data_IF_176347439476
#
_entry.id   IF_176347439476
#
_cell.length_a   1.000
_cell.length_b   1.000
_cell.length_c   1.000
_cell.angle_alpha   90.00
_cell.angle_beta   90.00
_cell.angle_gamma   90.00
#
_symmetry.space_group_name_H-M   'P 1'
#
loop_
_entity.id
_entity.type
_entity.pdbx_description
1 polymer ?
#
# COMPACT_ATOMS: atom_id res chain seq x y z
N UNK A 1 -21.97 -12.91 -48.03
CA UNK A 1 -21.11 -13.13 -47.52
C UNK A 1 -21.12 -12.48 -46.49
N UNK A 2 -21.36 -12.70 -45.20
CA UNK A 2 -21.41 -12.20 -44.03
C UNK A 2 -20.11 -11.68 -43.14
N UNK A 3 -19.64 -10.79 -42.92
CA UNK A 3 -18.58 -10.28 -42.26
C UNK A 3 -18.13 -10.68 -40.74
N UNK A 4 -18.06 -11.71 -40.39
CA UNK A 4 -17.92 -12.29 -39.17
C UNK A 4 -17.07 -11.26 -38.44
N UNK A 5 -17.74 -10.85 -37.19
CA UNK A 5 -17.57 -9.00 -36.02
C UNK A 5 -16.60 -10.16 -35.35
N UNK A 6 -14.93 -9.63 -35.29
CA UNK A 6 -13.80 -10.42 -34.64
C UNK A 6 -13.95 -9.67 -33.31
N UNK A 7 -14.59 -8.94 -32.36
CA UNK A 7 -15.21 -8.41 -31.53
C UNK A 7 -15.72 -9.25 -30.31
N UNK A 8 -15.86 -10.26 -29.38
CA UNK A 8 -15.68 -10.55 -28.43
C UNK A 8 -17.24 -9.49 -27.80
N UNK A 9 -18.57 -10.62 -28.07
CA UNK A 9 -19.73 -9.53 -27.22
C UNK A 9 -19.90 -9.96 -25.87
N UNK A 10 -19.18 -10.95 -25.43
CA UNK A 10 -19.59 -11.67 -24.04
C UNK A 10 -18.37 -12.12 -23.45
N UNK A 11 -17.50 -11.26 -22.20
CA UNK A 11 -16.63 -12.29 -21.74
C UNK A 11 -17.21 -12.98 -20.37
N UNK A 12 -16.84 -14.71 -20.87
CA UNK A 12 -17.08 -15.80 -20.14
C UNK A 12 -16.19 -15.78 -18.42
N UNK A 13 -16.58 -15.55 -17.42
CA UNK A 13 -15.55 -15.86 -16.46
C UNK A 13 -15.08 -17.29 -16.33
N UNK A 14 -14.05 -18.02 -16.17
CA UNK A 14 -13.49 -18.73 -16.01
C UNK A 14 -14.51 -19.72 -14.72
N UNK A 15 -14.91 -20.98 -14.37
CA UNK A 15 -15.70 -21.79 -13.73
C UNK A 15 -14.78 -21.54 -12.52
N UNK A 16 -14.98 -21.59 -11.12
CA UNK A 16 -14.44 -21.56 -10.05
C UNK A 16 -12.79 -22.38 -9.77
N UNK A 17 -13.00 -23.39 -10.50
CA UNK A 17 -11.99 -24.24 -10.50
C UNK A 17 -10.84 -24.12 -11.65
N UNK A 18 -11.02 -23.46 -12.16
CA UNK A 18 -9.94 -22.57 -13.30
C UNK A 18 -9.84 -21.23 -13.07
N UNK A 19 -9.87 -20.96 -11.18
CA UNK A 19 -9.09 -19.63 -10.89
C UNK A 19 -7.70 -19.74 -11.34
N UNK A 20 -6.95 -18.74 -11.60
CA UNK A 20 -5.29 -18.52 -12.42
C UNK A 20 -4.97 -17.77 -10.38
N UNK A 21 -4.29 -18.48 -9.90
CA UNK A 21 -3.69 -17.37 -8.49
C UNK A 21 -2.43 -16.93 -9.99
N UNK A 22 -2.63 -15.71 -9.46
CA UNK A 22 -2.06 -14.57 -10.41
C UNK A 22 -0.43 -14.92 -9.98
N UNK A 23 -0.24 -15.18 -8.83
CA UNK A 23 1.31 -14.89 -8.31
C UNK A 23 1.46 -16.42 -6.89
N UNK A 24 1.03 -17.32 -7.37
CA UNK A 24 1.16 -18.48 -6.25
C UNK A 24 2.24 -18.52 -5.21
N UNK A 25 3.76 -18.22 -5.95
CA UNK A 25 4.81 -18.42 -4.93
C UNK A 25 5.24 -17.48 -4.44
N UNK A 26 5.80 -16.16 -4.92
CA UNK A 26 6.53 -14.85 -4.53
C UNK A 26 5.11 -14.54 -3.25
N UNK A 27 4.26 -14.34 -3.23
CA UNK A 27 3.41 -13.83 -2.69
C UNK A 27 3.50 -14.45 -1.43
N UNK A 28 3.34 -16.09 -1.36
CA UNK A 28 3.47 -16.41 0.23
C UNK A 28 4.68 -16.31 0.89
N UNK A 29 5.85 -16.52 0.16
CA UNK A 29 6.85 -15.65 0.86
C UNK A 29 7.12 -14.29 0.85
N UNK A 30 6.34 -13.32 0.35
CA UNK A 30 6.74 -11.74 0.73
C UNK A 30 5.82 -11.53 1.89
N UNK A 31 4.58 -12.40 2.34
CA UNK A 31 4.05 -12.50 3.58
C UNK A 31 4.70 -12.84 4.60
N UNK A 32 5.43 -14.19 4.33
CA UNK A 32 6.20 -14.76 5.44
C UNK A 32 7.48 -13.51 5.72
N UNK A 33 8.02 -13.25 4.82
CA UNK A 33 9.07 -11.90 4.70
C UNK A 33 8.67 -10.76 5.65
N UNK A 34 7.13 -10.47 5.16
CA UNK A 34 6.59 -9.37 6.74
C UNK A 34 5.86 -9.73 8.18
N UNK A 35 5.60 -11.41 8.04
CA UNK A 35 5.33 -11.36 9.29
C UNK A 35 6.74 -11.33 10.44
N UNK A 36 7.80 -11.93 9.36
CA UNK A 36 8.93 -11.94 10.33
C UNK A 36 9.35 -10.05 11.00
N UNK A 37 9.29 -9.49 9.93
CA UNK A 37 9.82 -8.22 10.01
C UNK A 37 8.41 -7.48 10.82
N UNK A 38 7.30 -7.62 11.30
CA UNK A 38 6.30 -7.09 11.81
C UNK A 38 6.99 -6.81 13.36
N UNK A 39 7.32 -7.89 13.97
CA UNK A 39 8.30 -7.42 15.29
C UNK A 39 9.33 -6.34 15.08
N UNK A 40 9.80 -6.17 14.08
CA UNK A 40 10.57 -4.82 14.51
C UNK A 40 9.70 -3.83 13.55
N UNK A 41 8.37 -3.15 13.87
CA UNK A 41 7.59 -2.44 13.15
C UNK A 41 6.92 -1.76 14.12
N UNK A 42 6.88 -0.21 13.74
CA UNK A 42 6.02 0.40 15.14
C UNK A 42 4.84 0.81 14.26
N UNK A 43 4.83 1.09 13.08
CA UNK A 43 3.63 1.42 12.27
C UNK A 43 3.42 1.12 10.83
N UNK A 44 2.41 0.43 10.19
CA UNK A 44 1.75 0.65 8.96
C UNK A 44 1.68 1.29 8.62
N UNK A 45 1.74 1.55 7.17
CA UNK A 45 1.31 2.45 5.96
C UNK A 45 0.89 1.76 4.82
N UNK A 46 -0.27 1.59 4.75
CA UNK A 46 -1.09 0.88 3.75
C UNK A 46 -1.42 1.53 2.50
N UNK A 47 -0.88 1.72 1.61
CA UNK A 47 -0.70 2.49 0.14
C UNK A 47 -2.13 1.48 -0.88
N UNK A 48 -2.74 2.34 -1.42
CA UNK A 48 -3.73 1.86 -2.30
C UNK A 48 -3.88 2.95 -3.64
N UNK A 49 -4.53 2.56 -4.37
CA UNK A 49 -4.83 3.54 -5.48
C UNK A 49 -6.26 4.34 -5.37
N UNK A 50 -6.07 5.09 -4.97
CA UNK A 50 -8.12 6.26 -4.66
C UNK A 50 -8.83 5.27 -5.67
N UNK A 51 -8.44 5.15 -6.32
CA UNK A 51 -9.95 4.39 -7.75
C UNK A 51 -10.09 2.86 -6.97
N UNK A 52 -9.23 1.99 -6.18
CA UNK A 52 -9.89 0.84 -5.64
C UNK A 52 -9.48 0.89 -4.45
N UNK A 53 -10.09 1.80 -3.53
CA UNK A 53 -9.80 1.94 -2.46
C UNK A 53 -10.28 0.81 -1.25
N UNK A 54 -11.14 -0.42 -1.48
CA UNK A 54 -11.46 -1.51 -1.26
C UNK A 54 -10.57 -2.82 -1.83
N UNK A 55 -9.91 -2.53 -3.12
CA UNK A 55 -9.63 -4.04 -3.72
C UNK A 55 -8.36 -3.86 -2.79
N UNK A 56 -8.00 -5.37 -2.54
CA UNK A 56 -6.67 -6.02 -2.22
C UNK A 56 -6.71 -5.79 -0.54
N UNK A 57 -8.11 -5.68 0.30
CA UNK A 57 -7.99 -5.27 1.70
C UNK A 57 -8.65 -6.61 1.94
N UNK A 58 -8.38 -6.88 2.86
CA UNK A 58 -8.61 -8.40 3.80
C UNK A 58 -8.89 -7.78 5.01
N UNK A 59 -10.20 -8.11 5.60
CA UNK A 59 -10.41 -7.55 7.69
C UNK A 59 -9.18 -8.26 8.00
N UNK A 60 -9.20 -10.19 7.46
CA UNK A 60 -8.44 -11.04 7.89
C UNK A 60 -6.83 -10.73 8.17
N UNK A 61 -6.36 -10.60 6.82
CA UNK A 61 -5.26 -10.06 6.45
C UNK A 61 -4.63 -8.53 7.54
N UNK A 62 -5.45 -7.50 7.65
CA UNK A 62 -5.14 -6.66 8.52
C UNK A 62 -4.75 -6.78 9.93
N UNK A 63 -6.35 -7.52 10.16
CA UNK A 63 -5.97 -7.87 11.54
C UNK A 63 -4.51 -8.81 12.26
N UNK A 64 -4.19 -9.43 10.71
CA UNK A 64 -2.89 -9.91 11.13
C UNK A 64 -1.53 -9.27 11.25
N UNK A 65 -1.42 -8.08 10.19
CA UNK A 65 -0.66 -7.47 10.20
C UNK A 65 -0.49 -6.46 11.39
N UNK A 66 -1.73 -5.70 11.67
CA UNK A 66 -2.04 -5.11 12.61
C UNK A 66 -1.61 -5.63 14.44
N UNK A 67 -2.23 -6.38 14.50
CA UNK A 67 -1.80 -7.16 15.24
C UNK A 67 -2.48 -7.22 16.38
N UNK A 68 -3.77 -7.66 15.88
CA UNK A 68 -5.30 -7.06 16.30
C UNK A 68 -5.66 -6.10 16.99
N UNK A 69 -4.93 -4.65 16.10
CA UNK A 69 -4.92 -3.32 16.25
C UNK A 69 -4.35 -2.63 17.71
N UNK A 70 -2.91 -3.76 17.30
CA UNK A 70 -2.25 -2.96 18.71
C UNK A 70 -0.88 -2.10 18.59
N UNK A 71 -1.10 -2.33 16.97
CA UNK A 71 -0.24 -1.19 15.77
C UNK A 71 -0.88 -0.27 15.37
N UNK A 72 -0.37 0.71 15.22
CA UNK A 72 -0.99 2.22 14.29
C UNK A 72 -0.87 2.28 12.95
N UNK A 73 -2.18 1.95 12.52
CA UNK A 73 -2.25 1.90 10.63
C UNK A 73 -2.35 3.60 10.07
N UNK A 74 -1.99 3.72 8.73
CA UNK A 74 -2.34 4.72 8.30
C UNK A 74 -2.91 4.02 7.24
N UNK A 75 -4.30 4.44 6.41
CA UNK A 75 -4.02 3.63 4.89
C UNK A 75 -3.81 5.33 4.18
N UNK A 76 -3.40 4.96 2.95
CA UNK A 76 -3.29 6.40 2.41
C UNK A 76 -3.65 6.09 0.79
N UNK A 77 -4.28 6.82 0.55
CA UNK A 77 -4.98 6.50 -0.84
C UNK A 77 -4.39 7.56 -1.44
N UNK A 78 -3.37 6.72 -2.91
CA UNK A 78 -2.61 7.37 -3.70
C UNK A 78 -3.63 7.93 -5.23
N UNK A 79 -2.72 8.51 -6.16
CA UNK A 79 -3.62 9.12 -7.44
C UNK A 79 -4.55 9.61 -6.92
N UNK A 80 -4.86 10.21 -6.40
CA UNK A 80 -5.98 11.30 -6.46
C UNK A 80 -6.13 12.65 -7.15
N UNK A 81 -5.11 12.19 -7.83
CA UNK A 81 -5.42 13.10 -9.43
C UNK A 81 -6.56 12.46 -10.62
N UNK A 82 -6.83 11.19 -10.20
CA UNK A 82 -7.51 10.23 -10.99
C UNK A 82 -9.09 10.43 -10.51
N UNK A 83 -9.19 11.31 -9.65
CA UNK A 83 -10.35 11.63 -8.99
C UNK A 83 -11.15 12.73 -8.51
N UNK A 84 -12.69 13.14 -8.46
CA UNK A 84 -12.89 14.68 -8.30
C UNK A 84 -13.41 14.42 -6.87
N UNK A 85 -13.78 15.60 -6.22
CA UNK A 85 -13.34 16.03 -5.04
C UNK A 85 -15.33 15.11 -4.11
N UNK A 86 -16.20 15.17 -5.27
CA UNK A 86 -17.47 14.43 -5.06
C UNK A 86 -17.49 12.82 -4.64
N UNK A 87 -15.80 12.10 -5.68
CA UNK A 87 -15.83 11.05 -5.29
C UNK A 87 -14.73 10.47 -3.98
N UNK A 88 -14.03 11.63 -3.84
CA UNK A 88 -13.32 11.18 -2.55
C UNK A 88 -14.28 11.24 -1.37
N UNK A 89 -15.05 12.02 -1.26
CA UNK A 89 -16.46 12.07 -0.06
C UNK A 89 -17.02 10.98 -0.21
N UNK A 90 -17.61 9.90 -1.46
CA UNK A 90 -18.00 8.94 -1.23
C UNK A 90 -17.18 7.68 -1.05
N UNK A 91 -16.09 7.56 -1.08
CA UNK A 91 -15.36 6.67 -0.96
C UNK A 91 -14.53 6.76 0.66
N UNK A 92 -14.63 8.04 1.09
CA UNK A 92 -14.31 7.89 2.64
C UNK A 92 -15.66 7.63 3.36
N UNK A 93 -16.85 7.75 2.72
CA UNK A 93 -18.22 7.10 3.39
C UNK A 93 -18.42 5.85 3.23
N UNK A 94 -17.81 5.08 2.39
CA UNK A 94 -17.78 4.21 2.04
C UNK A 94 -16.59 3.08 2.67
N UNK A 95 -15.46 3.82 3.23
CA UNK A 95 -14.42 3.35 3.85
C UNK A 95 -14.80 3.18 5.35
N UNK A 96 -15.55 4.10 5.69
CA UNK A 96 -15.81 4.45 6.93
C UNK A 96 -17.76 3.17 7.58
N UNK A 97 -17.64 2.72 6.48
CA UNK A 97 -19.28 2.04 6.34
C UNK A 97 -18.59 0.62 6.47
N UNK A 98 -17.76 0.20 5.89
CA UNK A 98 -17.86 -0.73 5.59
C UNK A 98 -16.33 -1.61 6.15
N UNK A 99 -15.34 -0.35 7.09
CA UNK A 99 -14.44 -0.19 7.91
C UNK A 99 -14.62 0.59 9.12
N UNK A 100 -14.86 0.55 9.96
CA UNK A 100 -15.62 1.76 11.18
C UNK A 100 -14.06 1.92 11.95
N UNK A 101 -13.01 0.60 11.82
CA UNK A 101 -12.15 0.52 12.44
C UNK A 101 -10.82 1.62 12.21
N UNK A 102 -10.86 1.76 10.50
CA UNK A 102 -10.37 2.52 10.03
C UNK A 102 -10.39 4.27 10.66
N UNK A 103 -9.10 4.85 11.63
CA UNK A 103 -9.23 6.24 12.17
C UNK A 103 -8.37 6.93 10.75
N UNK A 104 -7.63 6.58 10.52
CA UNK A 104 -6.29 7.59 9.38
C UNK A 104 -6.39 7.09 8.09
N UNK A 105 -6.89 7.73 7.33
CA UNK A 105 -7.10 7.87 5.86
C UNK A 105 -6.79 8.99 5.33
N UNK A 106 -5.49 9.03 4.42
CA UNK A 106 -5.00 10.14 4.04
C UNK A 106 -4.91 9.78 2.46
N UNK A 107 -5.06 11.18 1.74
CA UNK A 107 -5.30 11.05 0.47
C UNK A 107 -3.83 11.59 -0.28
N UNK A 108 -3.90 11.17 -1.15
CA UNK A 108 -2.00 11.46 -1.31
C UNK A 108 -1.98 11.78 -3.24
N UNK A 109 -1.23 12.52 -3.62
CA UNK A 109 -0.91 12.57 -5.26
C UNK A 109 0.70 12.84 -5.14
N UNK A 110 1.22 11.53 -5.59
CA UNK A 110 3.04 11.54 -6.22
C UNK A 110 3.50 12.30 -7.02
N UNK A 111 2.31 12.48 -8.01
CA UNK A 111 3.29 13.52 -9.03
C UNK A 111 2.92 15.22 -9.10
N UNK A 112 2.25 15.38 -8.07
CA UNK A 112 2.01 16.57 -7.68
C UNK A 112 2.64 17.30 -6.39
N UNK A 113 4.31 17.62 -6.85
CA UNK A 113 5.10 18.12 -5.70
C UNK A 113 4.61 19.45 -4.81
N UNK A 114 3.37 20.62 -4.73
CA UNK A 114 2.48 21.07 -4.03
C UNK A 114 1.77 19.83 -3.09
N UNK A 115 1.19 18.91 -3.54
CA UNK A 115 0.66 18.21 -2.97
C UNK A 115 0.70 17.67 -1.76
N UNK A 116 0.04 18.16 -0.32
CA UNK A 116 0.63 18.34 0.64
C UNK A 116 0.24 16.59 1.69
N UNK A 117 -0.48 16.21 1.29
CA UNK A 117 -1.11 14.62 1.54
C UNK A 117 0.62 13.37 1.68
N UNK A 118 1.48 13.62 1.19
CA UNK A 118 2.29 12.59 1.26
C UNK A 118 3.48 13.27 2.54
N UNK A 119 3.14 14.91 2.57
CA UNK A 119 4.05 15.13 3.54
C UNK A 119 3.38 14.65 5.22
N UNK A 120 2.32 14.58 5.42
CA UNK A 120 1.26 14.19 6.11
C UNK A 120 1.34 12.72 7.07
N UNK A 121 2.26 11.71 6.03
CA UNK A 121 2.22 10.33 6.45
C UNK A 121 3.32 10.36 7.65
N UNK A 122 4.35 11.20 7.40
CA UNK A 122 5.22 11.17 8.36
C UNK A 122 4.95 11.55 9.91
N UNK A 123 4.58 12.93 9.93
CA UNK A 123 4.27 13.39 11.34
C UNK A 123 2.82 12.45 11.92
N UNK A 124 2.18 12.02 10.86
CA UNK A 124 1.19 11.36 11.48
C UNK A 124 1.27 10.42 12.45
N UNK A 125 2.12 8.89 11.66
CA UNK A 125 2.97 7.81 12.08
C UNK A 125 4.07 8.37 13.06
N UNK A 126 4.74 9.33 13.19
CA UNK A 126 5.57 9.61 14.34
C UNK A 126 4.66 9.93 15.62
N UNK A 127 3.36 10.76 15.21
CA UNK A 127 2.55 10.86 16.28
C UNK A 127 1.83 9.70 17.04
N UNK A 128 1.07 8.93 16.30
CA UNK A 128 0.38 7.34 16.26
C UNK A 128 1.55 6.02 17.26
N UNK A 129 3.01 6.62 16.14
CA UNK A 129 4.06 5.44 17.17
C UNK A 129 4.30 5.99 19.00
N UNK A 130 4.78 7.07 19.07
CA UNK A 130 3.94 7.94 20.59
C UNK A 130 2.59 7.47 21.24
N UNK A 131 2.03 7.52 20.54
CA UNK A 131 0.51 7.14 21.36
C UNK A 131 0.33 5.63 21.65
N UNK A 132 0.93 5.00 21.10
CA UNK A 132 1.05 3.32 20.81
C UNK A 132 1.70 2.86 21.77
N UNK A 133 1.51 1.42 22.03
CA UNK A 133 2.56 0.52 23.32
C UNK A 133 3.65 0.22 22.51
N UNK A 134 4.98 0.21 22.31
CA UNK A 134 5.96 -0.19 21.27
C UNK A 134 6.61 -1.69 22.54
N UNK A 135 5.43 -2.33 23.00
CA UNK A 135 6.08 -3.82 23.34
C UNK A 135 7.12 -3.86 23.23
N UNK A 136 7.67 -4.68 21.56
CA UNK A 136 8.95 -5.06 21.23
C UNK A 136 10.00 -4.19 21.10
N UNK A 137 9.67 -2.76 21.21
CA UNK A 137 10.89 -2.02 20.72
C UNK A 137 10.75 -0.57 22.01
N UNK A 138 10.38 -0.82 23.25
CA UNK A 138 10.10 0.50 24.00
C UNK A 138 11.30 1.00 24.05
N UNK A 139 12.63 0.37 24.11
CA UNK A 139 13.68 1.27 24.27
C UNK A 139 14.63 1.44 23.31
N UNK A 140 13.58 1.66 21.93
CA UNK A 140 14.54 2.19 21.00
C UNK A 140 13.86 3.30 20.16
N UNK A 141 14.84 4.19 20.29
CA UNK A 141 14.66 5.63 20.17
C UNK A 141 14.30 6.00 18.31
N UNK A 142 14.28 4.74 17.86
CA UNK A 142 14.09 5.31 16.40
C UNK A 142 12.46 4.86 16.11
N UNK A 143 12.19 5.05 14.97
CA UNK A 143 10.74 4.72 14.39
C UNK A 143 10.96 4.01 13.39
N UNK A 144 10.14 2.51 13.50
CA UNK A 144 9.88 1.85 12.42
C UNK A 144 8.95 1.94 11.53
N UNK A 145 8.68 2.33 10.04
CA UNK A 145 6.98 2.22 8.97
C UNK A 145 7.46 0.84 8.44
N UNK A 146 6.20 0.03 7.87
CA UNK A 146 6.15 -0.73 7.34
C UNK A 146 5.28 -0.01 6.33
N UNK A 147 5.89 -0.03 5.09
CA UNK A 147 5.04 -0.09 3.20
C UNK A 147 4.59 -0.88 3.16
N UNK A 148 3.26 -1.66 3.22
CA UNK A 148 2.86 -2.22 2.63
C UNK A 148 1.65 -1.96 1.36
N UNK A 149 1.27 -2.80 0.37
CA UNK A 149 0.08 -2.41 -0.21
C UNK A 149 0.82 -3.05 -2.19
N UNK A 150 -0.18 -3.25 -2.99
CA UNK A 150 -0.37 -3.97 -4.28
C UNK A 150 0.52 -3.37 -5.12
N UNK A 151 1.25 -3.84 -5.87
CA UNK A 151 2.23 -3.31 -7.17
C UNK A 151 1.92 -2.09 -7.83
N UNK A 152 2.48 -1.53 -8.07
CA UNK A 152 1.84 -0.20 -8.60
C UNK A 152 1.19 0.96 -8.37
N UNK A 153 0.99 0.44 -6.94
CA UNK A 153 0.36 2.12 -6.23
C UNK A 153 1.18 2.92 -6.08
N UNK A 154 2.08 2.71 -6.20
CA UNK A 154 2.97 4.00 -6.12
C UNK A 154 4.23 4.29 -4.49
N UNK A 155 4.12 2.92 -4.09
CA UNK A 155 5.08 2.48 -2.97
C UNK A 155 6.21 3.45 -2.97
N UNK A 156 7.38 3.00 -3.79
CA UNK A 156 8.64 3.85 -3.98
C UNK A 156 8.68 5.10 -4.33
N UNK A 157 7.47 5.92 -4.71
CA UNK A 157 7.47 6.93 -5.28
C UNK A 157 7.25 7.50 -3.44
N UNK A 158 6.04 7.36 -3.26
CA UNK A 158 6.12 7.86 -1.78
C UNK A 158 7.26 8.09 -0.94
N UNK A 159 8.31 7.14 -0.80
CA UNK A 159 9.27 6.75 -0.06
C UNK A 159 10.41 7.70 -0.67
N UNK A 160 10.27 7.96 -2.28
CA UNK A 160 11.13 8.61 -2.62
C UNK A 160 11.04 10.47 -2.23
N UNK A 161 9.69 10.31 -2.60
CA UNK A 161 9.15 12.11 -1.76
C UNK A 161 9.34 12.38 -0.57
N UNK A 162 8.76 11.75 0.42
CA UNK A 162 9.38 11.58 1.65
C UNK A 162 10.88 11.96 2.14
N UNK A 163 11.95 10.66 1.04
CA UNK A 163 13.23 11.09 1.45
C UNK A 163 13.73 12.48 1.13
N UNK A 164 13.17 12.43 -0.14
CA UNK A 164 14.09 13.68 -0.99
C UNK A 164 13.56 15.61 -0.13
N UNK A 165 12.21 14.93 0.56
CA UNK A 165 11.85 16.49 1.29
C UNK A 165 12.77 16.84 2.98
N UNK A 166 12.57 15.62 3.42
CA UNK A 166 13.42 15.33 4.68
C UNK A 166 15.13 15.24 5.10
N UNK A 167 15.44 14.55 3.96
CA UNK A 167 16.80 14.56 4.19
C UNK A 167 17.85 15.45 3.09
N UNK A 168 17.13 16.18 2.29
CA UNK A 168 17.86 16.78 1.17
C UNK A 168 18.47 16.14 0.17
N UNK A 169 18.66 14.86 0.50
CA UNK A 169 19.12 13.54 -0.49
C UNK A 169 18.60 13.28 -2.18
N UNK A 170 18.83 14.24 -3.29
CA UNK A 170 18.51 13.84 -4.40
C UNK A 170 18.35 12.19 -4.14
N UNK A 171 17.16 11.67 -4.52
CA UNK A 171 16.93 10.12 -5.13
C UNK A 171 18.05 9.18 -5.06
N UNK A 172 17.66 8.20 -4.35
CA UNK A 172 18.08 6.90 -4.56
C UNK A 172 17.25 5.52 -4.89
N UNK A 173 15.89 5.57 -4.73
CA UNK A 173 15.10 4.81 -5.56
C UNK A 173 14.85 5.42 -6.95
N UNK A 174 15.41 4.48 -8.17
CA UNK A 174 15.33 4.66 -9.05
C UNK A 174 13.26 5.07 -9.89
N UNK A 175 12.96 6.12 -9.52
CA UNK A 175 11.91 5.42 -10.28
C UNK A 175 12.03 5.10 -11.77
N UNK A 176 12.11 3.79 -12.13
CA UNK A 176 11.76 3.54 -13.53
C UNK A 176 10.75 2.78 -13.65
N UNK A 177 9.74 2.74 -14.32
CA UNK A 177 8.91 2.26 -14.89
C UNK A 177 8.75 0.55 -14.86
N UNK A 178 9.75 -0.12 -14.57
CA UNK A 178 10.16 -1.52 -14.85
C UNK A 178 10.26 -1.97 -13.64
N UNK A 179 9.50 -2.91 -13.82
CA UNK A 179 9.05 -3.73 -12.27
C UNK A 179 10.08 -4.86 -12.13
N UNK A 180 11.16 -5.00 -11.25
CA UNK A 180 12.44 -5.59 -10.59
C UNK A 180 13.92 -4.84 -10.20
N UNK A 181 13.55 -3.79 -10.30
CA UNK A 181 14.89 -3.28 -9.73
C UNK A 181 14.85 -2.59 -7.71
N UNK A 182 14.04 -3.38 -7.35
CA UNK A 182 14.13 -2.63 -5.64
C UNK A 182 15.75 -3.32 -5.42
N UNK A 183 16.91 -2.89 -5.33
CA UNK A 183 17.89 -3.19 -4.86
C UNK A 183 17.84 -3.45 -2.96
N UNK A 184 18.19 -4.88 -3.07
CA UNK A 184 18.13 -5.91 -1.61
C UNK A 184 16.38 -5.26 -0.94
N UNK A 185 15.45 -6.03 -1.30
CA UNK A 185 14.58 -6.63 -0.53
C UNK A 185 14.85 -6.51 0.86
N UNK A 186 14.90 -5.43 1.61
CA UNK A 186 15.15 -5.85 3.29
C UNK A 186 15.77 -4.97 3.65
N UNK A 187 16.25 -4.12 3.23
CA UNK A 187 17.42 -2.48 4.02
C UNK A 187 16.15 -1.41 5.12
N UNK A 188 16.21 -1.06 5.63
CA UNK A 188 15.15 0.41 6.48
C UNK A 188 16.06 1.22 5.78
N UNK A 189 15.09 1.95 5.21
CA UNK A 189 15.33 3.24 4.28
C UNK A 189 15.34 4.38 5.08
N UNK A 190 16.44 5.36 5.65
CA UNK A 190 16.65 6.24 6.09
C UNK A 190 15.54 7.35 5.84
N UNK A 191 14.79 7.99 6.69
CA UNK A 191 14.12 8.79 5.94
C UNK A 191 14.57 10.07 6.90
N UNK A 192 14.32 10.28 8.32
CA UNK A 192 14.74 11.45 9.22
C UNK A 192 15.37 10.83 9.76
N UNK A 193 16.50 12.45 10.18
CA UNK A 193 17.41 11.97 11.24
C UNK A 193 17.14 12.39 12.61
N UNK A 194 15.97 13.29 13.35
CA UNK A 194 15.69 13.70 14.18
C UNK A 194 14.19 14.01 14.57
N UNK A 195 13.41 12.71 15.41
CA UNK A 195 13.20 11.67 15.73
C UNK A 195 14.25 10.79 14.22
N UNK A 196 15.01 9.89 14.31
CA UNK A 196 15.43 8.73 13.48
C UNK A 196 14.28 7.50 13.21
N UNK A 197 13.31 8.03 11.76
CA UNK A 197 12.90 7.40 10.92
C UNK A 197 13.39 6.10 9.80
N UNK A 198 12.99 5.50 9.99
CA UNK A 198 13.45 3.68 9.20
C UNK A 198 11.66 3.76 8.28
N UNK A 199 11.62 3.48 6.66
CA UNK A 199 10.91 2.64 6.15
C UNK A 199 11.44 1.79 5.83
N UNK A 200 10.42 0.52 5.91
CA UNK A 200 10.72 -0.81 5.15
C UNK A 200 10.21 -0.72 4.48
N UNK A 201 10.24 -0.95 3.19
CA UNK A 201 9.78 -1.04 1.82
C UNK A 201 9.51 -2.39 1.48
N UNK A 202 8.08 -2.78 1.31
CA UNK A 202 7.88 -4.34 1.01
C UNK A 202 7.73 -4.61 -0.40
N UNK A 203 7.97 -5.48 -1.16
CA UNK A 203 7.17 -6.07 -2.69
C UNK A 203 6.17 -6.09 -2.40
N UNK A 204 5.26 -5.61 -3.39
CA UNK A 204 4.22 -5.84 -3.62
C UNK A 204 3.22 -6.53 -3.09
N UNK A 205 2.38 -6.87 -2.21
CA UNK A 205 1.82 -7.70 -1.87
C UNK A 205 0.41 -8.07 -2.30
N UNK A 206 0.02 -9.01 -2.91
CA UNK A 206 -1.32 -8.93 -3.08
C UNK A 206 -1.96 -10.21 -1.76
N UNK A 207 -3.37 -10.36 -1.84
CA UNK A 207 -4.04 -12.03 -1.27
C UNK A 207 -3.52 -12.34 -2.38
N UNK A 208 -2.99 -13.99 -2.08
CA UNK A 208 -2.97 -15.02 -2.96
C UNK A 208 -4.15 -15.43 -3.41
N UNK A 209 -5.00 -15.10 -2.59
CA UNK A 209 -6.77 -15.42 -3.02
C UNK A 209 -7.18 -14.52 -3.57
N UNK A 210 -7.52 -14.29 -4.84
CA UNK A 210 -8.91 -13.48 -5.04
C UNK A 210 -10.11 -14.09 -5.02
N UNK A 211 -11.05 -13.92 -4.22
CA UNK A 211 -12.34 -14.27 -4.54
C UNK A 211 -13.37 -13.57 -5.30
N UNK A 212 -13.07 -12.38 -5.89
CA UNK A 212 -14.04 -11.95 -6.65
C UNK A 212 -13.40 -11.28 -7.91
N UNK A 213 -14.13 -12.23 -8.87
CA UNK A 213 -13.27 -12.08 -10.59
C UNK A 213 -13.14 -11.04 -10.92
N UNK A 214 -14.20 -9.94 -10.56
CA UNK A 214 -14.40 -8.59 -10.65
C UNK A 214 -13.11 -7.59 -10.18
N UNK A 215 -12.44 -7.88 -8.89
CA UNK A 215 -11.64 -7.56 -8.20
C UNK A 215 -10.41 -7.86 -8.80
N UNK A 216 -10.41 -9.44 -9.19
CA UNK A 216 -9.31 -9.95 -10.09
C UNK A 216 -8.90 -8.76 -11.68
N UNK A 217 -9.94 -8.77 -11.80
CA UNK A 217 -10.03 -7.99 -13.66
C UNK A 217 -9.66 -5.86 -12.77
N UNK A 218 -9.93 -5.72 -12.07
CA UNK A 218 -10.20 -4.44 -11.65
C UNK A 218 -8.36 -4.11 -10.68
N UNK A 219 -7.77 -4.97 -10.64
CA UNK A 219 -6.64 -5.09 -10.49
C UNK A 219 -5.35 -5.27 -11.40
N UNK A 220 -6.02 -6.23 -12.48
CA UNK A 220 -5.18 -6.65 -13.71
C UNK A 220 -5.35 -5.41 -14.53
N UNK A 221 -6.17 -4.74 -14.93
CA UNK A 221 -6.61 -3.19 -15.70
C UNK A 221 -5.71 -2.33 -15.39
N UNK A 222 -4.67 -2.69 -13.46
CA UNK A 222 -3.93 -1.32 -13.26
C UNK A 222 -2.58 -1.78 -13.18
N UNK A 223 -2.02 -3.13 -13.48
CA UNK A 223 -0.25 -3.02 -13.60
C UNK A 223 -0.10 -2.83 -14.81
N UNK A 224 -0.71 -2.24 -15.80
CA UNK A 224 -0.07 -2.02 -17.59
C UNK A 224 -0.21 -0.45 -17.31
#
# INVERSE_FOLDING_TARGET
>A
MSVVNPFRTVFRLPSRNQRVNWFPGHMTKGMRQIQQRLRNVDCIVEIHDARIPIAGRNSQFFDTITGNGTKPHILVLNKIDLLGGKQQRGILKQLRAHQPALKHILFTNCKDQRNTGVLDILPLATKLVGESSRFNRAQSADHNIMIIGVPNVGKSSIINVLRNVHLKKRSAARVGAEAGITRSVGERIKIQEQPPVYMIDTPGILQPSIADDEMGMKLALRQH
#
